data_IF_401994624584
#
_entry.id   IF_401994624584
#
_cell.length_a   1.000
_cell.length_b   1.000
_cell.length_c   1.000
_cell.angle_alpha   90.00
_cell.angle_beta   90.00
_cell.angle_gamma   90.00
#
_symmetry.space_group_name_H-M   'P 1'
#
loop_
_entity.id
_entity.type
_entity.pdbx_description
1 polymer ?
#
# COMPACT_ATOMS: atom_id res chain seq x y z
N UNK A 1 0.49 3.31 -10.16
CA UNK A 1 0.23 1.51 -10.18
C UNK A 1 0.30 1.56 -12.07
N UNK A 2 -0.52 2.37 -12.49
CA UNK A 2 -0.17 1.84 -14.27
C UNK A 2 0.84 2.50 -15.03
N UNK A 3 1.60 2.88 -14.60
CA UNK A 3 3.28 3.20 -15.20
C UNK A 3 3.73 2.40 -15.46
N UNK A 4 3.47 0.88 -14.61
CA UNK A 4 4.10 -0.67 -14.69
C UNK A 4 3.58 -1.13 -15.91
N UNK A 5 4.02 -1.34 -16.89
CA UNK A 5 3.68 -2.32 -18.26
C UNK A 5 2.68 -3.46 -17.61
N UNK A 6 3.58 -4.03 -16.80
CA UNK A 6 2.45 -5.95 -16.32
C UNK A 6 1.24 -5.51 -15.85
N UNK A 7 1.27 -4.36 -15.48
CA UNK A 7 -0.69 -4.16 -14.64
C UNK A 7 -1.56 -4.25 -15.89
N UNK A 8 -2.02 -4.86 -15.39
CA UNK A 8 -3.49 -5.72 -16.24
C UNK A 8 -4.29 -5.12 -16.13
N UNK A 9 -5.17 -5.14 -14.66
CA UNK A 9 -5.96 -4.24 -14.02
C UNK A 9 -5.61 -3.43 -12.83
N UNK A 10 -6.23 -2.49 -12.35
CA UNK A 10 -6.08 -1.72 -11.30
C UNK A 10 -7.64 -1.17 -11.32
N UNK A 11 -8.36 -1.90 -9.49
CA UNK A 11 -9.36 -1.56 -9.28
C UNK A 11 -9.02 -0.42 -7.98
N UNK A 12 -10.43 0.89 -8.03
CA UNK A 12 -10.33 1.83 -7.56
C UNK A 12 -11.17 1.89 -6.48
N UNK A 13 -11.26 1.73 -5.23
CA UNK A 13 -12.50 1.72 -4.25
C UNK A 13 -12.55 3.25 -3.73
N UNK A 14 -13.57 4.00 -4.08
CA UNK A 14 -13.32 5.31 -2.89
C UNK A 14 -14.59 5.50 -2.27
N UNK A 15 -15.10 5.64 -1.50
CA UNK A 15 -16.14 5.94 -0.53
C UNK A 15 -17.06 7.36 -1.26
N UNK A 16 -16.23 8.21 -1.64
CA UNK A 16 -16.99 9.49 -1.77
C UNK A 16 -16.39 10.01 -3.26
N UNK A 17 -17.81 9.53 -4.69
CA UNK A 17 -17.60 10.30 -5.65
C UNK A 17 -16.80 11.63 -5.78
N UNK A 18 -16.89 12.36 -4.81
CA UNK A 18 -16.70 13.80 -5.10
C UNK A 18 -15.19 13.81 -5.14
N UNK A 19 -14.51 13.21 -4.63
CA UNK A 19 -13.05 12.35 -4.50
C UNK A 19 -12.45 12.99 -5.89
N UNK A 20 -12.87 11.78 -6.86
CA UNK A 20 -12.85 11.67 -8.15
C UNK A 20 -13.11 12.55 -9.12
N UNK A 21 -14.17 13.22 -9.04
CA UNK A 21 -14.48 14.63 -9.56
C UNK A 21 -13.39 15.87 -9.32
N UNK A 22 -13.37 15.97 -8.39
CA UNK A 22 -12.77 17.29 -7.93
C UNK A 22 -11.01 16.80 -8.25
N UNK A 23 -10.67 15.55 -7.98
CA UNK A 23 -9.44 15.15 -8.48
C UNK A 23 -9.30 15.72 -10.25
N UNK A 24 -10.60 14.87 -11.08
CA UNK A 24 -10.02 15.15 -12.25
C UNK A 24 -10.08 16.46 -12.83
N UNK A 25 -10.62 17.47 -12.00
CA UNK A 25 -10.87 18.42 -12.53
C UNK A 25 -10.00 19.52 -11.60
N UNK A 26 -9.34 19.70 -10.93
CA UNK A 26 -8.56 20.15 -9.86
C UNK A 26 -6.84 19.74 -9.83
N UNK A 27 -6.86 18.25 -10.21
CA UNK A 27 -5.65 17.76 -10.57
C UNK A 27 -5.34 16.73 -11.45
N UNK A 28 -5.22 16.99 -12.53
CA UNK A 28 -5.83 16.75 -13.64
C UNK A 28 -4.28 15.60 -14.24
N UNK A 29 -3.03 16.55 -13.78
CA UNK A 29 -1.75 15.98 -14.05
C UNK A 29 -1.46 15.06 -12.57
N UNK A 30 -1.86 15.46 -11.45
CA UNK A 30 -1.68 14.02 -10.39
C UNK A 30 -2.06 12.54 -11.13
N UNK A 31 -3.30 12.81 -11.80
CA UNK A 31 -4.17 11.49 -11.63
C UNK A 31 -3.38 11.15 -13.34
N UNK A 32 -3.40 12.28 -13.98
CA UNK A 32 -2.80 11.71 -15.51
C UNK A 32 -3.19 11.00 -16.10
N UNK A 33 -4.62 10.57 -16.12
CA UNK A 33 -5.82 10.13 -17.15
C UNK A 33 -6.02 8.83 -16.57
N UNK A 34 -5.62 8.77 -15.33
CA UNK A 34 -5.41 7.30 -14.53
C UNK A 34 -7.23 6.75 -14.20
N UNK A 35 -8.34 7.89 -14.34
CA UNK A 35 -9.15 7.45 -13.71
C UNK A 35 -10.14 6.58 -14.94
N UNK A 36 -9.94 7.16 -16.32
CA UNK A 36 -10.20 7.13 -17.58
C UNK A 36 -9.31 5.71 -18.46
N UNK A 37 -8.21 4.67 -18.07
CA UNK A 37 -7.62 4.58 -18.59
C UNK A 37 -8.23 2.91 -18.39
N UNK A 38 -8.18 2.28 -19.60
CA UNK A 38 -9.04 1.18 -20.19
C UNK A 38 -8.74 -0.17 -18.91
N UNK A 39 -7.77 0.20 -18.06
CA UNK A 39 -7.12 -0.92 -17.16
C UNK A 39 -7.72 -0.61 -15.76
N UNK A 40 -8.14 0.37 -15.67
CA UNK A 40 -9.04 1.32 -14.47
C UNK A 40 -10.12 1.02 -14.55
N UNK A 41 -10.46 0.45 -13.10
CA UNK A 41 -11.99 0.22 -13.02
C UNK A 41 -12.45 0.80 -11.01
N UNK A 42 -13.00 2.14 -11.86
CA UNK A 42 -13.58 2.92 -10.38
C UNK A 42 -14.80 2.22 -9.89
N UNK A 43 -14.75 1.87 -8.74
CA UNK A 43 -15.61 1.38 -7.50
C UNK A 43 -16.22 2.62 -6.43
N UNK A 44 -17.49 3.17 -6.83
CA UNK A 44 -17.59 3.58 -5.37
C UNK A 44 -18.54 3.23 -4.49
N UNK A 45 -18.35 2.86 -3.64
CA UNK A 45 -18.11 1.76 -2.57
C UNK A 45 -17.40 2.12 -0.95
N UNK A 46 -18.18 1.71 -0.23
CA UNK A 46 -17.28 1.18 1.11
C UNK A 46 -16.59 0.28 0.94
N UNK A 47 -15.22 0.30 1.45
CA UNK A 47 -13.61 -0.47 1.21
C UNK A 47 -13.67 -1.52 2.21
N UNK A 48 -14.63 -1.53 3.21
CA UNK A 48 -14.37 -2.59 4.29
C UNK A 48 -15.37 -4.06 3.46
N UNK A 49 -16.81 -3.11 2.87
CA UNK A 49 -18.14 -4.31 2.33
C UNK A 49 -17.05 -4.42 0.72
N UNK A 50 -17.10 -3.87 0.09
CA UNK A 50 -16.24 -3.98 -1.52
C UNK A 50 -14.86 -5.30 -0.97
N UNK A 51 -14.29 -5.26 -0.10
CA UNK A 51 -13.19 -6.54 0.30
C UNK A 51 -13.59 -7.51 0.63
N UNK A 52 -15.27 -7.58 1.75
CA UNK A 52 -15.81 -8.60 2.34
C UNK A 52 -16.54 -9.39 1.58
N UNK A 53 -16.78 -8.63 -0.06
CA UNK A 53 -17.66 -9.48 -0.90
C UNK A 53 -17.28 -9.63 -1.92
N UNK A 54 -15.48 -9.58 -2.24
CA UNK A 54 -15.81 -9.20 -3.89
C UNK A 54 -14.77 -11.22 -3.98
N UNK A 55 -15.51 -11.68 -4.90
CA UNK A 55 -15.06 -13.02 -5.22
C UNK A 55 -13.82 -12.99 -5.95
N UNK A 56 -13.34 -10.98 -6.61
CA UNK A 56 -11.95 -11.08 -7.21
C UNK A 56 -10.64 -11.35 -6.38
N UNK A 57 -9.74 -12.04 -6.96
CA UNK A 57 -8.42 -11.69 -6.57
C UNK A 57 -7.55 -10.72 -6.97
N UNK A 58 -6.92 -10.08 -6.06
CA UNK A 58 -5.75 -9.20 -6.46
C UNK A 58 -4.14 -9.72 -6.28
N UNK A 59 -3.43 -9.35 -6.91
CA UNK A 59 -1.62 -9.40 -6.68
C UNK A 59 -1.38 -8.66 -5.63
N UNK A 60 -1.85 -7.27 -5.43
CA UNK A 60 -1.35 -6.36 -4.86
C UNK A 60 -2.86 -5.32 -4.19
N UNK A 61 -3.16 -5.42 -3.03
CA UNK A 61 -3.88 -4.73 -2.22
C UNK A 61 -3.29 -3.28 -1.35
N UNK A 62 -3.88 -2.26 -1.48
CA UNK A 62 -2.96 -1.20 -1.39
C UNK A 62 -4.19 -0.31 -0.51
N UNK A 63 -3.80 0.03 0.73
CA UNK A 63 -4.77 0.87 2.06
C UNK A 63 -4.33 2.03 1.86
N UNK A 64 -4.30 3.20 1.01
CA UNK A 64 -4.21 4.18 1.62
C UNK A 64 -5.87 5.23 2.16
N UNK A 65 -5.61 4.53 3.60
CA UNK A 65 -6.71 5.26 4.39
C UNK A 65 -6.26 6.62 4.68
N UNK A 66 -7.41 7.27 5.76
CA UNK A 66 -7.20 7.98 6.75
C UNK A 66 -6.49 7.90 7.78
N UNK A 67 -6.30 8.61 8.97
CA UNK A 67 -5.77 8.21 10.85
C UNK A 67 -7.25 7.22 10.84
N UNK A 68 -7.03 6.13 11.69
CA UNK A 68 -8.16 5.70 12.66
C UNK A 68 -8.62 6.45 13.31
N UNK A 69 -9.44 7.41 12.97
CA UNK A 69 -10.07 8.09 13.67
C UNK A 69 -11.75 7.91 12.60
N UNK A 70 -12.43 7.94 13.76
CA UNK A 70 -13.93 8.13 13.44
C UNK A 70 -14.16 6.92 12.34
N UNK A 71 -14.89 7.25 10.85
CA UNK A 71 -15.18 6.22 9.75
C UNK A 71 -14.20 5.38 9.39
N UNK A 72 -12.43 5.84 9.20
CA UNK A 72 -11.68 5.29 9.25
C UNK A 72 -10.99 4.34 9.67
N UNK A 73 -11.43 4.31 11.56
CA UNK A 73 -10.45 2.93 12.18
C UNK A 73 -11.26 2.20 12.01
N UNK A 74 -12.65 1.82 11.00
CA UNK A 74 -12.78 -0.18 10.55
C UNK A 74 -11.69 -0.42 9.27
N UNK A 75 -10.92 0.46 8.93
CA UNK A 75 -9.55 0.19 8.10
C UNK A 75 -8.34 -0.55 8.97
N UNK A 76 -8.62 -0.53 10.14
CA UNK A 76 -7.59 -0.89 11.38
C UNK A 76 -7.63 -1.95 11.54
N UNK A 77 -8.98 -2.42 11.43
CA UNK A 77 -9.27 -4.12 12.48
C UNK A 77 -8.93 -5.02 11.76
N UNK A 78 -8.53 -5.85 12.52
CA UNK A 78 -8.61 -7.46 12.19
C UNK A 78 -9.10 -8.38 11.65
N UNK A 79 -10.57 -8.33 11.06
CA UNK A 79 -11.56 -8.50 10.40
C UNK A 79 -11.31 -7.64 8.74
N UNK A 80 -10.88 -6.45 8.91
CA UNK A 80 -10.91 -5.54 7.21
C UNK A 80 -9.62 -6.43 7.42
N UNK A 81 -8.71 -6.62 7.62
CA UNK A 81 -7.18 -7.41 7.31
C UNK A 81 -7.25 -8.64 7.14
N UNK A 82 -8.21 -9.78 7.48
CA UNK A 82 -8.69 -10.79 7.33
C UNK A 82 -8.79 -11.16 5.66
N UNK A 83 -10.04 -9.86 5.77
CA UNK A 83 -10.90 -9.78 4.32
C UNK A 83 -9.78 -9.76 3.33
N UNK A 84 -8.83 -8.66 3.28
CA UNK A 84 -7.45 -8.30 2.47
C UNK A 84 -7.02 -9.51 2.23
N UNK A 85 -6.39 -10.04 3.12
CA UNK A 85 -5.85 -11.56 3.42
C UNK A 85 -6.66 -12.70 2.03
N UNK A 86 -8.25 -12.35 2.50
CA UNK A 86 -8.79 -13.50 1.79
C UNK A 86 -8.72 -12.78 0.04
N UNK A 87 -8.82 -11.88 -0.35
CA UNK A 87 -9.26 -10.99 -1.68
C UNK A 87 -7.92 -10.95 -2.30
N UNK A 88 -6.20 -11.49 -1.38
CA UNK A 88 -5.42 -11.53 -2.34
C UNK A 88 -5.58 -13.20 -3.08
N UNK A 89 -4.52 -12.46 -4.20
CA UNK A 89 -4.33 -14.14 -5.14
C UNK A 89 -2.92 -14.65 -3.83
N UNK A 90 -2.70 -16.38 -4.24
CA UNK A 90 -1.42 -16.49 -3.31
C UNK A 90 -0.03 -15.89 -3.57
N UNK A 91 0.42 -15.71 -2.32
CA UNK A 91 1.88 -14.84 -2.46
C UNK A 91 1.47 -13.25 -2.97
N UNK A 92 0.21 -12.91 -3.05
CA UNK A 92 -0.10 -11.31 -3.07
C UNK A 92 0.32 -10.59 -1.77
N UNK A 93 0.41 -9.34 -1.68
CA UNK A 93 1.32 -8.12 -1.11
C UNK A 93 0.06 -7.03 -0.63
N UNK A 94 -0.30 -7.13 0.85
CA UNK A 94 -1.27 -6.22 1.32
C UNK A 94 0.08 -4.96 1.98
N UNK A 95 -0.26 -4.14 1.52
CA UNK A 95 0.38 -2.31 2.13
C UNK A 95 -0.50 -1.76 2.43
N UNK A 96 -0.59 -1.62 3.63
CA UNK A 96 -1.06 0.12 4.37
C UNK A 96 -0.84 1.14 4.99
N UNK A 97 -1.24 1.96 4.68
CA UNK A 97 -0.37 3.61 5.69
C UNK A 97 -0.78 3.38 6.88
N UNK A 98 0.43 3.49 7.52
CA UNK A 98 0.33 3.62 8.98
C UNK A 98 0.96 4.68 9.55
N UNK A 99 0.67 5.63 9.37
CA UNK A 99 1.05 7.49 9.96
C UNK A 99 2.54 7.58 9.94
N UNK A 100 2.73 8.04 11.06
CA UNK A 100 3.97 9.04 11.57
C UNK A 100 4.59 7.94 12.55
N UNK A 101 5.24 7.23 12.59
CA UNK A 101 5.59 5.71 13.74
C UNK A 101 6.36 6.59 15.16
N UNK A 102 6.60 7.76 14.63
CA UNK A 102 7.09 8.32 16.20
C UNK A 102 6.19 9.33 16.99
N UNK A 103 5.09 9.94 16.11
CA UNK A 103 3.93 10.39 16.41
C UNK A 103 2.93 9.53 16.82
N UNK A 104 2.87 8.42 16.23
CA UNK A 104 1.78 6.99 16.01
C UNK A 104 1.96 6.46 16.37
N UNK A 105 2.98 5.79 17.32
CA UNK A 105 3.43 4.11 17.09
C UNK A 105 2.27 3.19 17.15
N UNK A 106 1.19 3.41 18.00
CA UNK A 106 0.01 2.45 18.09
C UNK A 106 -0.33 1.81 16.73
N UNK A 107 -0.75 2.62 16.07
CA UNK A 107 -1.23 2.02 14.63
C UNK A 107 -0.25 1.27 14.03
N UNK A 108 1.14 1.63 13.51
CA UNK A 108 1.96 0.36 12.90
C UNK A 108 1.94 -0.37 13.80
N UNK A 109 2.09 -0.48 15.09
CA UNK A 109 2.07 -1.51 15.94
C UNK A 109 0.92 -2.38 16.14
N UNK A 110 -0.20 -1.98 16.38
CA UNK A 110 -1.34 -2.72 16.31
C UNK A 110 -1.86 -3.35 14.90
N UNK A 111 -1.15 -2.71 13.62
CA UNK A 111 -1.37 -3.75 12.39
C UNK A 111 -0.38 -4.77 12.29
N UNK A 112 0.73 -4.63 12.57
CA UNK A 112 1.29 -5.44 12.50
C UNK A 112 1.54 -6.66 13.08
N UNK A 113 0.99 -6.77 14.51
CA UNK A 113 0.42 -7.55 15.45
C UNK A 113 -0.65 -8.40 14.79
N UNK A 114 -1.20 -7.87 13.75
CA UNK A 114 -2.51 -8.69 13.12
C UNK A 114 -1.70 -9.41 11.79
N UNK A 115 -0.86 -8.28 11.30
CA UNK A 115 -0.41 -9.33 10.32
C UNK A 115 0.09 -10.54 10.74
N UNK A 116 1.07 -10.41 11.93
CA UNK A 116 2.01 -11.77 12.04
C UNK A 116 1.25 -12.69 12.57
N UNK A 117 0.19 -12.16 13.08
CA UNK A 117 -1.14 -13.55 13.25
C UNK A 117 -1.43 -14.16 12.18
N UNK A 118 -1.35 -13.55 10.81
CA UNK A 118 -2.05 -13.91 9.71
C UNK A 118 -1.34 -14.28 8.30
N UNK A 119 0.05 -13.52 7.96
CA UNK A 119 0.90 -13.57 6.95
C UNK A 119 2.26 -14.54 7.74
N UNK A 120 2.52 -15.01 6.38
CA UNK A 120 4.36 -15.72 6.62
C UNK A 120 5.76 -14.62 6.94
N UNK A 121 5.00 -13.39 6.22
CA UNK A 121 5.73 -11.98 6.40
C UNK A 121 5.19 -10.83 6.58
N UNK A 122 5.47 -10.31 7.76
CA UNK A 122 5.07 -9.02 8.11
C UNK A 122 5.66 -8.13 8.86
N UNK A 123 6.18 -7.04 8.34
CA UNK A 123 7.10 -5.67 8.36
C UNK A 123 6.46 -4.52 7.67
N UNK A 124 7.43 -3.60 7.90
CA UNK A 124 7.40 -2.41 7.88
C UNK A 124 7.90 -1.66 6.69
N UNK A 125 7.90 -0.54 5.97
CA UNK A 125 8.84 0.21 5.15
C UNK A 125 8.68 1.54 5.91
N UNK A 126 9.62 2.26 5.55
CA UNK A 126 9.10 3.76 5.10
C UNK A 126 9.37 4.33 3.86
N UNK A 127 8.63 5.93 3.53
CA UNK A 127 8.99 6.80 2.97
C UNK A 127 8.83 7.95 2.73
N UNK A 128 9.59 9.27 2.01
CA UNK A 128 9.75 10.25 2.95
C UNK A 128 8.22 10.76 1.64
N UNK A 129 7.53 11.59 2.50
CA UNK A 129 6.12 12.12 1.97
C UNK A 129 6.00 13.28 2.43
N UNK A 130 6.80 14.57 1.80
CA UNK A 130 7.24 16.14 2.20
C UNK A 130 6.08 16.91 2.89
N UNK A 131 4.31 16.18 2.63
CA UNK A 131 3.35 17.05 3.16
C UNK A 131 3.00 16.92 4.17
N UNK A 132 3.48 15.63 5.37
CA UNK A 132 3.73 15.60 6.59
C UNK A 132 4.66 16.03 7.12
N UNK A 133 5.28 16.41 8.29
CA UNK A 133 5.87 17.00 9.46
C UNK A 133 6.68 16.35 9.63
N UNK A 134 7.80 16.70 8.27
CA UNK A 134 9.86 16.61 8.39
C UNK A 134 10.08 15.19 8.45
N UNK A 135 9.31 13.74 8.75
CA UNK A 135 9.39 12.52 9.19
C UNK A 135 8.90 11.80 7.80
N UNK A 136 9.48 10.41 7.59
CA UNK A 136 9.34 9.29 6.38
C UNK A 136 7.89 8.40 7.36
N UNK A 137 7.05 8.50 6.37
CA UNK A 137 5.35 7.74 6.96
C UNK A 137 5.78 6.07 6.82
N UNK A 138 5.35 5.76 7.11
CA UNK A 138 5.63 4.17 7.66
C UNK A 138 4.65 3.40 7.39
N UNK A 139 4.72 2.28 6.53
CA UNK A 139 3.52 1.23 5.89
C UNK A 139 3.98 0.19 5.79
N UNK A 140 2.77 -0.56 6.68
CA UNK A 140 2.92 -2.12 6.89
C UNK A 140 3.07 -2.78 5.72
N UNK A 141 3.66 -3.80 5.79
CA UNK A 141 3.85 -5.08 4.50
C UNK A 141 3.28 -6.16 5.30
N UNK A 142 2.93 -7.06 4.40
CA UNK A 142 2.27 -8.63 4.45
C UNK A 142 1.99 -9.15 3.45
N UNK A 143 2.67 -10.47 3.59
CA UNK A 143 2.75 -11.30 2.12
C UNK A 143 2.74 -12.73 2.78
N UNK A 144 2.37 -13.97 2.41
CA UNK A 144 2.73 -15.48 2.18
C UNK A 144 4.03 -15.61 1.18
N UNK A 145 4.30 -14.84 0.43
CA UNK A 145 5.92 -15.00 0.01
C UNK A 145 6.75 -14.08 0.60
N UNK A 146 7.07 -15.00 1.52
CA UNK A 146 8.65 -13.97 1.83
C UNK A 146 9.49 -13.94 1.03
N UNK A 147 9.91 -14.19 -0.23
CA UNK A 147 10.93 -14.05 -1.03
C UNK A 147 10.79 -12.49 -1.34
N UNK A 148 9.45 -11.64 -1.57
CA UNK A 148 9.47 -10.84 -2.36
C UNK A 148 10.10 -9.31 -1.23
N UNK A 149 10.16 -9.53 -0.33
CA UNK A 149 10.70 -8.40 0.35
C UNK A 149 12.43 -8.67 0.37
N UNK A 150 13.12 -9.39 -0.06
CA UNK A 150 14.57 -9.70 0.25
C UNK A 150 15.24 -9.63 -0.77
N UNK A 151 14.53 -9.14 -1.95
CA UNK A 151 15.39 -9.04 -3.18
C UNK A 151 16.14 -7.87 -3.31
N UNK A 152 17.53 -8.38 -3.72
CA UNK A 152 18.17 -7.09 -4.02
C UNK A 152 18.16 -6.39 -4.71
N UNK A 153 19.11 -5.03 -4.57
CA UNK A 153 19.35 -3.93 -6.06
C UNK A 153 19.40 -4.43 -7.17
N UNK A 154 19.95 -6.06 -7.58
CA UNK A 154 20.45 -6.20 -8.64
C UNK A 154 19.12 -6.65 -9.23
N UNK A 155 18.71 -7.69 -8.67
CA UNK A 155 17.51 -7.97 -8.54
C UNK A 155 16.32 -7.15 -9.33
N UNK A 156 16.27 -6.10 -8.04
CA UNK A 156 14.92 -5.03 -8.33
C UNK A 156 15.14 -4.50 -9.92
N UNK A 157 16.61 -4.08 -9.85
CA UNK A 157 17.59 -3.06 -11.10
C UNK A 157 16.75 -3.68 -12.40
N UNK A 158 17.22 -5.08 -12.71
CA UNK A 158 16.84 -5.70 -13.70
C UNK A 158 15.23 -5.88 -13.96
N UNK A 159 14.22 -6.40 -13.24
CA UNK A 159 13.27 -5.90 -13.27
C UNK A 159 12.69 -4.95 -13.91
N UNK A 160 13.39 -3.86 -13.14
CA UNK A 160 12.65 -2.04 -13.40
C UNK A 160 13.29 -2.08 -14.75
N UNK A 161 14.35 -2.60 -15.16
CA UNK A 161 14.66 -2.49 -16.78
C UNK A 161 13.79 -3.31 -17.72
N UNK A 162 13.52 -4.80 -17.31
CA UNK A 162 12.80 -5.79 -17.99
C UNK A 162 11.09 -4.88 -18.35
N UNK A 163 10.80 -3.99 -17.18
CA UNK A 163 9.19 -3.42 -17.40
C UNK A 163 9.61 -1.83 -17.95
N UNK A 164 10.83 -1.52 -18.89
CA UNK A 164 11.00 -0.69 -19.40
C UNK A 164 11.45 0.92 -19.19
N UNK A 165 11.99 0.60 -17.91
CA UNK A 165 12.79 1.37 -16.86
C UNK A 165 11.90 2.91 -17.18
N UNK A 166 10.52 2.74 -16.80
CA UNK A 166 9.44 4.18 -16.84
C UNK A 166 10.34 5.35 -15.86
N UNK A 167 10.10 6.70 -16.01
CA UNK A 167 10.64 7.72 -15.04
C UNK A 167 9.81 7.85 -14.12
N UNK A 168 10.49 7.81 -12.82
CA UNK A 168 10.27 8.10 -11.53
C UNK A 168 10.95 9.32 -10.83
N UNK A 169 10.72 9.81 -10.16
CA UNK A 169 11.24 11.42 -9.15
C UNK A 169 11.72 10.60 -7.40
N UNK A 170 11.79 9.96 -6.96
CA UNK A 170 11.56 9.34 -5.97
C UNK A 170 11.77 7.98 -5.94
N UNK A 171 11.95 7.18 -6.68
CA UNK A 171 11.62 5.81 -6.21
C UNK A 171 12.95 5.29 -7.52
N UNK A 172 13.50 4.42 -6.81
CA UNK A 172 14.55 3.88 -7.74
C UNK A 172 14.88 2.38 -7.17
N UNK A 173 15.59 1.21 -7.73
CA UNK A 173 16.19 0.28 -6.89
C UNK A 173 16.70 0.03 -5.42
N UNK A 174 17.49 1.18 -5.08
CA UNK A 174 18.29 1.57 -4.23
C UNK A 174 17.06 2.04 -3.38
N UNK A 175 16.75 2.89 -3.70
CA UNK A 175 15.58 3.20 -2.20
C UNK A 175 14.80 2.63 -1.75
N UNK A 176 14.35 1.67 -2.69
CA UNK A 176 12.85 0.49 -2.87
C UNK A 176 13.59 -1.00 -1.45
N UNK A 177 15.41 -0.67 -1.60
CA UNK A 177 15.77 -2.01 -0.83
C UNK A 177 15.61 -1.19 0.66
N UNK A 178 16.29 0.06 0.77
CA UNK A 178 16.55 1.08 1.84
C UNK A 178 15.16 1.34 2.51
N UNK A 179 13.95 1.68 1.80
CA UNK A 179 12.93 1.65 2.73
C UNK A 179 12.49 1.09 3.43
N UNK A 180 13.13 -0.54 3.51
CA UNK A 180 13.00 -1.67 4.41
C UNK A 180 14.40 -1.42 5.55
N UNK A 181 14.83 -0.56 5.93
CA UNK A 181 16.11 -0.47 6.64
C UNK A 181 15.59 0.39 7.89
N UNK A 182 15.26 -0.07 8.86
CA UNK A 182 14.25 0.50 9.48
C UNK A 182 15.57 1.34 11.02
N UNK A 183 14.78 2.65 11.63
CA UNK A 183 15.51 3.10 12.63
C UNK A 183 15.35 2.14 13.80
N UNK A 184 15.67 1.98 14.93
CA UNK A 184 15.69 1.24 15.94
C UNK A 184 14.54 1.33 16.77
N UNK A 185 13.80 2.55 16.94
CA UNK A 185 12.81 2.97 17.50
C UNK A 185 11.45 2.39 16.42
N UNK A 186 11.77 2.47 15.27
CA UNK A 186 10.33 2.07 13.88
C UNK A 186 10.73 0.20 14.42
N UNK A 187 11.95 0.09 14.60
CA UNK A 187 12.21 -1.51 14.56
C UNK A 187 11.80 -2.51 15.99
N UNK A 188 11.80 -1.30 16.80
CA UNK A 188 11.07 -1.87 18.17
C UNK A 188 9.83 -2.01 18.26
N UNK A 189 9.36 -1.36 17.51
CA UNK A 189 7.59 -1.29 17.48
C UNK A 189 7.09 -1.91 16.23
N UNK A 190 8.42 -2.94 15.42
CA UNK A 190 7.50 -3.59 14.29
C UNK A 190 7.98 -5.28 15.32
N UNK A 191 8.74 -5.05 16.14
CA UNK A 191 9.13 -6.72 16.55
C UNK A 191 8.48 -6.61 18.16
N UNK A 192 7.54 -5.84 18.39
CA UNK A 192 6.99 -6.03 19.80
C UNK A 192 5.79 -6.47 19.71
#
# INVERSE_FOLDING_TARGET
VLRHPEVKRATLCEIDRSVIDLCREHFPELSNGAFDNRRTRVVIADGTQFVAETEDRFDAILVDSTDPIGPGAVLFTKEFYADCKRALAPGGVLVTQNGLPFLQPSELKQSLSYFREMFEDASAYRATTPSYFGDAMSYGWASDNDDLRQCTVGEIEWRYVAAGAFPTKYWNPRVHVAAFALPNYVRDLVEA
#
